data_IF_337486892301
#
_entry.id   IF_337486892301
#
_cell.length_a   1.000
_cell.length_b   1.000
_cell.length_c   1.000
_cell.angle_alpha   90.00
_cell.angle_beta   90.00
_cell.angle_gamma   90.00
#
_symmetry.space_group_name_H-M   'P 1'
#
loop_
_entity.id
_entity.type
_entity.pdbx_description
1 polymer ?
#
# COMPACT_ATOMS: atom_id res chain seq x y z
N UNK A 1 -29.77 -18.34 16.47
CA UNK A 1 -29.39 -18.05 17.65
C UNK A 1 -30.24 -16.64 18.12
N UNK A 2 -30.04 -16.29 18.99
CA UNK A 2 -31.63 -15.53 19.44
C UNK A 2 -30.38 -14.54 19.74
N UNK A 3 -31.27 -13.13 19.28
CA UNK A 3 -30.72 -11.97 19.68
C UNK A 3 -31.76 -11.61 20.42
N UNK A 4 -31.08 -10.84 21.69
CA UNK A 4 -31.89 -10.31 22.89
C UNK A 4 -32.03 -9.12 22.55
N UNK A 5 -33.04 -8.63 22.20
CA UNK A 5 -32.61 -7.06 22.62
C UNK A 5 -32.88 -7.10 23.82
N UNK A 6 -32.00 -5.86 24.55
CA UNK A 6 -32.15 -5.72 25.52
C UNK A 6 -33.13 -4.09 25.74
N UNK A 7 -34.29 -4.13 26.51
CA UNK A 7 -35.77 -3.62 26.39
C UNK A 7 -35.16 -2.19 26.78
N UNK A 8 -34.88 -1.33 26.11
CA UNK A 8 -34.35 0.67 26.18
C UNK A 8 -36.18 0.69 27.07
N UNK A 9 -35.65 1.47 28.15
CA UNK A 9 -36.88 2.27 28.93
C UNK A 9 -38.25 2.99 27.94
N UNK A 10 -38.83 2.35 27.77
CA UNK A 10 -40.15 3.37 27.22
C UNK A 10 -40.16 4.87 27.36
N UNK A 11 -40.20 6.01 26.94
CA UNK A 11 -40.15 6.99 26.77
C UNK A 11 -41.09 7.47 26.09
N UNK A 12 -42.26 8.49 26.68
CA UNK A 12 -43.07 9.21 25.71
C UNK A 12 -42.84 9.81 24.14
N UNK A 13 -43.80 10.32 23.79
CA UNK A 13 -43.52 11.13 22.60
C UNK A 13 -42.95 12.20 22.27
N UNK A 14 -41.87 12.44 21.87
CA UNK A 14 -41.37 14.03 21.54
C UNK A 14 -40.35 13.53 20.56
N UNK A 15 -40.99 14.29 19.43
CA UNK A 15 -39.87 14.27 17.93
C UNK A 15 -38.70 14.65 18.27
N UNK A 16 -37.69 14.12 18.19
CA UNK A 16 -36.26 14.38 18.43
C UNK A 16 -35.72 13.28 17.25
N UNK A 17 -34.93 13.87 16.37
CA UNK A 17 -34.29 13.32 15.44
C UNK A 17 -33.12 12.91 15.64
N UNK A 18 -32.82 12.17 16.65
CA UNK A 18 -31.59 11.48 17.39
C UNK A 18 -31.60 10.41 16.90
N UNK A 19 -30.04 9.90 16.04
CA UNK A 19 -29.55 9.00 15.76
C UNK A 19 -29.36 8.30 16.85
N UNK A 20 -29.92 8.06 17.53
CA UNK A 20 -29.44 7.52 18.73
C UNK A 20 -28.81 5.88 18.39
N UNK A 21 -27.68 5.99 18.38
CA UNK A 21 -26.97 4.29 18.38
C UNK A 21 -27.53 3.46 19.20
N UNK A 22 -28.66 3.05 18.92
CA UNK A 22 -29.26 1.94 19.68
C UNK A 22 -28.35 0.39 20.20
N UNK A 23 -28.01 0.80 22.03
CA UNK A 23 -27.18 -0.46 22.42
C UNK A 23 -27.44 -1.83 22.36
N UNK A 24 -26.98 -2.54 21.70
CA UNK A 24 -27.10 -4.22 21.60
C UNK A 24 -26.28 -4.80 22.65
N UNK A 25 -26.73 -6.24 22.76
CA UNK A 25 -25.92 -7.12 23.48
C UNK A 25 -25.43 -8.35 22.35
N UNK A 26 -24.45 -8.16 21.95
CA UNK A 26 -23.76 -9.73 21.13
C UNK A 26 -22.60 -10.37 22.59
N UNK A 27 -23.28 -11.30 22.63
CA UNK A 27 -22.53 -12.40 23.53
C UNK A 27 -22.18 -12.42 24.86
N UNK A 28 -23.08 -11.34 25.15
CA UNK A 28 -22.62 -10.76 26.60
C UNK A 28 -21.98 -9.43 26.92
N UNK A 29 -21.46 -8.80 26.04
CA UNK A 29 -20.77 -7.40 25.70
C UNK A 29 -21.83 -6.39 25.36
N UNK A 30 -22.10 -5.32 25.67
CA UNK A 30 -22.72 -3.38 25.31
C UNK A 30 -22.07 -3.40 24.18
N UNK A 31 -22.63 -3.06 22.50
CA UNK A 31 -21.95 -2.25 21.63
C UNK A 31 -22.80 -1.57 20.96
N UNK A 32 -22.60 -0.59 20.17
CA UNK A 32 -23.54 0.15 19.42
C UNK A 32 -23.71 -0.99 18.28
N UNK A 33 -25.49 -0.22 17.84
CA UNK A 33 -25.83 -1.16 16.86
C UNK A 33 -24.63 -1.33 15.65
N UNK A 34 -24.38 -0.15 15.21
CA UNK A 34 -24.19 -0.63 13.36
C UNK A 34 -22.72 -1.52 13.87
N UNK A 35 -22.07 -1.22 14.78
CA UNK A 35 -20.74 -2.60 14.92
C UNK A 35 -21.37 -3.84 15.24
N UNK A 36 -22.51 -4.28 16.15
CA UNK A 36 -22.74 -5.42 16.30
C UNK A 36 -22.86 -6.22 15.11
N UNK A 37 -23.12 -6.20 14.13
CA UNK A 37 -22.69 -7.26 12.93
C UNK A 37 -21.17 -7.88 12.67
N UNK A 38 -20.46 -6.78 12.89
CA UNK A 38 -18.73 -6.93 12.41
C UNK A 38 -18.79 -7.55 13.57
N UNK A 39 -18.54 -7.24 15.37
CA UNK A 39 -18.56 -8.27 16.51
C UNK A 39 -18.82 -9.76 16.31
N UNK A 40 -20.25 -9.83 15.99
CA UNK A 40 -20.95 -11.15 15.70
C UNK A 40 -20.03 -12.18 14.52
N UNK A 41 -19.67 -11.36 13.86
CA UNK A 41 -18.99 -12.40 12.60
C UNK A 41 -17.44 -12.47 13.12
N UNK A 42 -16.88 -11.63 13.60
CA UNK A 42 -15.22 -12.02 14.36
C UNK A 42 -15.71 -13.00 15.35
N UNK A 43 -16.77 -12.82 16.31
CA UNK A 43 -16.42 -14.25 17.27
C UNK A 43 -17.10 -15.41 16.89
N UNK A 44 -17.86 -15.49 15.13
CA UNK A 44 -18.22 -16.26 14.70
C UNK A 44 -17.07 -17.12 14.12
N UNK A 45 -15.43 -16.52 13.51
CA UNK A 45 -14.23 -16.73 13.18
C UNK A 45 -13.54 -17.10 14.11
N UNK A 46 -13.24 -16.09 15.20
CA UNK A 46 -12.49 -16.40 16.22
C UNK A 46 -12.38 -16.58 17.67
N UNK A 47 -13.71 -16.86 17.94
CA UNK A 47 -14.36 -17.08 19.32
C UNK A 47 -14.03 -15.50 20.07
N UNK A 48 -14.29 -15.08 21.04
CA UNK A 48 -14.59 -14.53 22.26
C UNK A 48 -13.22 -13.97 22.61
N UNK A 49 -12.32 -12.93 21.61
CA UNK A 49 -11.36 -12.32 21.60
C UNK A 49 -11.47 -11.62 22.90
N UNK A 50 -12.27 -11.40 23.79
CA UNK A 50 -12.20 -10.54 24.73
C UNK A 50 -11.75 -11.98 26.49
N UNK A 51 -12.35 -12.88 26.02
CA UNK A 51 -12.83 -13.52 27.03
C UNK A 51 -11.46 -13.84 28.20
N UNK A 52 -9.60 -13.66 27.75
CA UNK A 52 -8.70 -13.58 28.49
C UNK A 52 -8.45 -12.12 29.02
N UNK A 53 -9.19 -11.16 28.72
CA UNK A 53 -9.09 -9.72 28.61
C UNK A 53 -8.38 -9.35 30.22
N UNK A 54 -7.69 -8.89 30.02
CA UNK A 54 -6.54 -8.32 31.55
C UNK A 54 -7.87 -7.33 32.48
N UNK A 55 -8.29 -6.76 32.35
CA UNK A 55 -9.16 -5.42 32.55
C UNK A 55 -10.47 -6.73 32.60
N UNK A 56 -11.25 -6.49 34.12
CA UNK A 56 -12.31 -7.87 34.49
C UNK A 56 -14.01 -6.52 34.43
N UNK A 57 -13.44 -5.03 34.38
CA UNK A 57 -14.17 -4.09 33.92
C UNK A 57 -15.05 -4.60 32.62
N UNK A 58 -16.73 -4.32 32.58
CA UNK A 58 -16.90 -4.69 31.29
C UNK A 58 -17.08 -4.05 30.22
N UNK A 59 -17.20 -2.58 30.84
CA UNK A 59 -16.81 -1.64 29.76
C UNK A 59 -15.74 -0.94 29.18
N UNK A 60 -14.82 -1.58 29.79
CA UNK A 60 -12.97 -1.35 29.05
C UNK A 60 -12.85 -2.83 28.50
N UNK A 61 -13.84 -4.01 28.18
CA UNK A 61 -13.73 -4.61 27.48
C UNK A 61 -14.53 -4.38 26.12
N UNK A 62 -16.15 -3.71 26.75
CA UNK A 62 -16.30 -3.05 25.42
C UNK A 62 -15.99 -2.29 24.60
N UNK A 63 -15.21 -0.85 25.36
CA UNK A 63 -14.60 0.13 24.66
C UNK A 63 -13.47 -0.65 23.75
N UNK A 64 -12.45 -1.85 24.05
CA UNK A 64 -11.74 -2.58 23.05
C UNK A 64 -12.19 -3.04 21.76
N UNK A 65 -13.68 -3.76 22.38
CA UNK A 65 -14.33 -4.86 21.22
C UNK A 65 -14.75 -3.62 20.13
N UNK A 66 -15.28 -2.64 20.55
CA UNK A 66 -15.85 -1.07 19.52
C UNK A 66 -14.59 -0.91 18.91
N UNK A 67 -13.36 -0.44 19.47
CA UNK A 67 -12.26 0.12 18.46
C UNK A 67 -11.92 -1.31 17.44
N UNK A 68 -11.81 -2.20 18.01
CA UNK A 68 -11.51 -3.24 16.75
C UNK A 68 -12.55 -3.51 15.94
N UNK A 69 -13.99 -3.23 16.13
CA UNK A 69 -14.36 -3.46 15.37
C UNK A 69 -14.87 -2.04 13.98
N UNK A 70 -14.29 -0.84 14.92
CA UNK A 70 -13.80 -0.03 14.12
C UNK A 70 -13.05 0.02 12.78
N UNK A 71 -11.96 -0.35 13.58
CA UNK A 71 -10.62 -0.71 12.61
C UNK A 71 -10.97 -1.65 11.69
N UNK A 72 -11.90 -3.25 12.22
CA UNK A 72 -12.38 -3.84 10.93
C UNK A 72 -13.24 -3.10 9.56
N UNK A 73 -13.68 -2.41 10.29
CA UNK A 73 -14.73 -1.60 9.40
C UNK A 73 -13.79 -0.76 8.59
N UNK A 74 -13.07 0.12 8.91
CA UNK A 74 -12.26 1.00 8.19
C UNK A 74 -11.46 -0.19 7.13
N UNK A 75 -10.99 -1.41 7.49
CA UNK A 75 -10.20 -2.32 6.75
C UNK A 75 -10.68 -2.89 5.46
N UNK A 76 -12.23 -2.89 5.41
CA UNK A 76 -13.48 -3.53 4.60
C UNK A 76 -13.54 -2.12 3.87
N UNK A 77 -14.24 -1.25 4.34
CA UNK A 77 -14.58 0.15 3.37
C UNK A 77 -13.87 0.98 2.91
N UNK A 78 -12.46 1.34 3.31
CA UNK A 78 -11.89 2.66 3.12
C UNK A 78 -10.81 1.75 1.73
N UNK A 79 -10.60 2.96 0.76
CA UNK A 79 -9.88 2.54 -0.39
C UNK A 79 -7.98 2.37 0.52
N UNK A 80 -7.25 1.98 -0.49
CA UNK A 80 -5.88 1.50 0.14
C UNK A 80 -5.31 2.73 0.48
N UNK A 81 -5.50 3.49 -0.29
CA UNK A 81 -4.66 5.09 0.40
C UNK A 81 -5.23 5.93 1.46
N UNK A 82 -6.57 5.90 2.06
CA UNK A 82 -7.05 6.26 3.06
C UNK A 82 -6.52 5.23 4.08
N UNK A 83 -6.37 3.98 4.40
CA UNK A 83 -5.94 2.93 5.27
C UNK A 83 -4.08 3.58 5.13
N UNK A 84 -3.60 3.54 4.47
CA UNK A 84 -2.39 3.59 4.34
C UNK A 84 -1.91 4.96 4.96
N UNK A 85 -2.53 5.88 5.01
CA UNK A 85 -2.59 7.18 5.77
C UNK A 85 -3.03 7.01 7.23
N UNK A 86 -3.86 6.43 7.81
CA UNK A 86 -4.20 5.81 9.24
C UNK A 86 -3.39 4.95 9.72
N UNK A 87 -2.24 3.70 8.67
CA UNK A 87 -1.92 3.17 8.99
C UNK A 87 -0.99 2.60 10.73
N UNK A 88 -0.68 3.50 11.13
CA UNK A 88 0.40 4.04 11.76
C UNK A 88 -0.52 4.31 13.41
N UNK A 89 -1.97 4.93 13.32
CA UNK A 89 -2.84 4.94 14.63
C UNK A 89 -3.43 3.26 14.43
N UNK A 90 -4.00 2.74 13.40
CA UNK A 90 -4.67 1.49 13.03
C UNK A 90 -3.08 0.02 14.00
N UNK A 91 -2.18 0.39 13.79
CA UNK A 91 -1.23 -0.74 14.22
C UNK A 91 -1.00 0.32 15.84
N UNK A 92 -1.22 0.83 16.28
CA UNK A 92 -0.88 1.34 17.34
C UNK A 92 -1.97 1.01 18.44
N UNK A 93 -3.18 1.30 17.53
CA UNK A 93 -5.28 0.62 18.43
C UNK A 93 -4.82 -0.62 18.91
N UNK A 94 -4.10 -1.45 17.47
CA UNK A 94 -4.15 -2.71 17.68
C UNK A 94 -2.89 -3.35 19.09
N UNK A 95 -1.81 -2.71 18.76
CA UNK A 95 -0.40 -3.30 19.50
C UNK A 95 -1.53 -2.89 21.16
N UNK A 96 -2.31 -1.82 21.77
CA UNK A 96 -2.97 -1.12 22.72
C UNK A 96 -4.16 -2.62 23.05
N UNK A 97 -4.85 -2.76 22.45
CA UNK A 97 -5.93 -4.15 22.42
C UNK A 97 -4.72 -5.83 22.49
N UNK A 98 -3.60 -5.60 22.21
CA UNK A 98 -2.86 -7.11 22.22
C UNK A 98 -2.20 -7.02 23.99
N UNK A 99 -1.83 -5.69 23.80
CA UNK A 99 -1.22 -5.20 25.42
C UNK A 99 -2.37 -5.64 26.81
N UNK A 100 -3.38 -5.89 25.96
CA UNK A 100 -4.97 -5.87 27.03
C UNK A 100 -5.13 -7.21 26.96
N UNK A 101 -4.24 -7.84 26.67
CA UNK A 101 -4.68 -9.38 26.36
C UNK A 101 -6.02 -9.42 25.21
N UNK A 102 -6.07 -8.84 24.44
CA UNK A 102 -7.35 -8.69 23.50
C UNK A 102 -7.05 -9.90 22.16
N UNK A 103 -7.43 -10.76 21.93
CA UNK A 103 -7.10 -11.91 20.53
C UNK A 103 -6.94 -11.70 19.37
N UNK A 104 -5.94 -10.61 18.97
CA UNK A 104 -6.09 -9.93 17.61
C UNK A 104 -5.02 -10.29 16.92
N UNK A 105 -4.52 -11.67 16.75
CA UNK A 105 -3.09 -11.39 16.22
C UNK A 105 -3.36 -11.90 14.67
N UNK A 106 -4.67 -12.78 14.20
CA UNK A 106 -4.98 -12.38 13.10
C UNK A 106 -5.35 -11.20 12.37
N UNK A 107 -5.65 -10.36 12.77
CA UNK A 107 -5.83 -8.25 12.83
C UNK A 107 -4.33 -7.97 12.59
N UNK A 108 -3.77 -8.44 13.44
CA UNK A 108 -1.82 -8.05 13.19
C UNK A 108 -1.38 -8.65 11.65
N UNK A 109 -1.35 -10.20 12.09
CA UNK A 109 -1.04 -10.54 10.42
C UNK A 109 -1.95 -10.12 9.08
N UNK A 110 -2.97 -9.66 9.11
CA UNK A 110 -3.41 -9.06 8.25
C UNK A 110 -3.10 -7.57 7.47
N UNK A 111 -2.50 -6.60 8.66
CA UNK A 111 -1.95 -5.80 8.72
C UNK A 111 -0.10 -5.44 8.14
N UNK A 112 0.37 -6.72 8.75
CA UNK A 112 1.42 -6.82 8.39
C UNK A 112 1.65 -7.06 6.87
N UNK A 113 0.69 -7.99 6.42
CA UNK A 113 -0.02 -8.40 4.88
C UNK A 113 0.12 -7.64 4.01
N UNK A 114 -1.16 -6.15 4.48
CA UNK A 114 -0.97 -5.48 3.53
C UNK A 114 0.14 -4.50 3.48
N UNK A 115 0.82 -3.88 4.65
CA UNK A 115 2.18 -3.24 4.35
C UNK A 115 3.47 -4.02 3.34
N UNK A 116 3.40 -5.27 3.80
CA UNK A 116 4.52 -5.76 2.52
C UNK A 116 3.51 -5.74 1.07
N UNK A 117 2.68 -5.61 0.93
CA UNK A 117 1.88 -5.73 -0.48
C UNK A 117 2.38 -4.39 -0.85
N UNK A 118 1.84 -2.97 -0.38
CA UNK A 118 2.33 -2.08 -0.30
C UNK A 118 3.43 -1.46 -0.22
N UNK A 119 4.81 -1.80 0.00
CA UNK A 119 5.88 -1.86 0.31
C UNK A 119 6.64 -2.64 -1.55
N UNK A 120 6.17 -3.39 -1.51
CA UNK A 120 6.55 -4.46 -2.81
C UNK A 120 6.04 -3.74 -3.75
N UNK A 121 4.58 -3.03 -4.22
CA UNK A 121 4.51 -2.62 -5.02
C UNK A 121 5.43 -0.84 -5.84
N UNK A 122 5.32 -0.38 -4.05
CA UNK A 122 6.25 0.88 -4.34
C UNK A 122 7.73 0.73 -4.78
N UNK A 123 8.11 -0.50 -5.00
CA UNK A 123 9.41 -1.10 -4.75
C UNK A 123 9.32 -0.97 -6.71
N UNK A 124 8.41 -2.07 -7.29
CA UNK A 124 8.28 -2.04 -7.99
C UNK A 124 8.05 -0.94 -9.34
N UNK A 125 6.95 -0.27 -8.66
CA UNK A 125 7.00 1.13 -9.52
C UNK A 125 8.15 2.03 -9.59
N UNK A 126 9.05 2.28 -8.65
CA UNK A 126 10.03 2.62 -8.09
C UNK A 126 11.23 2.30 -9.24
N UNK A 127 11.66 0.50 -9.28
CA UNK A 127 12.23 -0.35 -10.35
C UNK A 127 11.86 -0.42 -11.46
N UNK A 128 10.11 -0.17 -12.05
CA UNK A 128 10.14 -0.07 -12.99
C UNK A 128 10.75 1.79 -13.92
N UNK A 129 10.66 2.48 -13.17
CA UNK A 129 11.03 3.78 -13.51
C UNK A 129 12.18 4.15 -13.90
N UNK A 130 13.17 3.46 -12.77
CA UNK A 130 14.65 3.88 -12.94
C UNK A 130 15.04 2.82 -14.10
N UNK A 131 14.15 1.83 -14.97
CA UNK A 131 14.85 0.46 -15.62
C UNK A 131 14.39 1.56 -16.86
N UNK A 132 13.30 2.14 -16.91
CA UNK A 132 13.00 3.07 -18.52
C UNK A 132 14.03 4.06 -18.88
N UNK A 133 14.12 5.11 -17.26
CA UNK A 133 15.43 5.42 -17.19
C UNK A 133 16.43 5.12 -18.23
N UNK A 134 16.94 4.11 -17.43
CA UNK A 134 18.29 3.42 -17.59
C UNK A 134 18.10 2.99 -19.66
N UNK A 135 16.78 2.63 -19.98
CA UNK A 135 17.16 2.04 -21.29
C UNK A 135 16.65 3.80 -22.24
N UNK A 136 16.19 4.54 -21.39
CA UNK A 136 16.64 5.77 -22.79
C UNK A 136 17.52 6.79 -22.75
N UNK A 137 18.62 6.32 -21.42
CA UNK A 137 20.11 6.79 -21.42
C UNK A 137 20.59 5.70 -22.43
N UNK A 138 20.54 4.52 -22.22
CA UNK A 138 21.66 3.46 -23.24
C UNK A 138 21.30 3.49 -24.61
N UNK A 139 19.52 4.03 -25.25
CA UNK A 139 19.24 4.24 -26.77
C UNK A 139 19.74 5.65 -26.81
N UNK A 140 19.68 6.67 -25.96
CA UNK A 140 20.64 8.23 -26.31
C UNK A 140 22.38 8.11 -26.77
N UNK A 141 22.98 7.32 -25.89
CA UNK A 141 24.02 7.14 -25.70
C UNK A 141 24.59 6.24 -27.26
N UNK A 142 23.44 5.19 -27.74
CA UNK A 142 23.92 4.68 -28.76
C UNK A 142 23.46 5.11 -30.00
N UNK A 143 22.62 6.25 -30.17
CA UNK A 143 22.31 7.15 -31.31
C UNK A 143 23.60 8.26 -31.50
N UNK A 144 24.25 8.47 -30.13
CA UNK A 144 25.32 9.03 -30.28
C UNK A 144 26.55 8.71 -30.66
N UNK A 145 26.54 7.26 -30.46
CA UNK A 145 27.96 6.72 -30.55
C UNK A 145 27.28 6.50 -32.50
N UNK A 146 26.76 6.01 -32.90
CA UNK A 146 26.51 5.85 -34.29
C UNK A 146 27.06 6.79 -35.24
N UNK A 147 26.34 8.22 -34.51
CA UNK A 147 26.68 9.47 -35.63
C UNK A 147 27.94 9.40 -35.53
N UNK A 148 28.64 9.31 -34.53
CA UNK A 148 30.21 9.64 -34.32
C UNK A 148 30.74 8.98 -35.17
N UNK A 149 30.55 7.41 -35.52
CA UNK A 149 30.83 6.48 -36.04
C UNK A 149 30.82 6.87 -37.37
N UNK A 150 29.65 6.78 -38.03
CA UNK A 150 29.52 7.30 -39.24
C UNK A 150 30.09 8.90 -39.66
N UNK A 151 30.70 9.55 -38.91
CA UNK A 151 31.47 10.86 -38.99
C UNK A 151 33.02 10.76 -38.99
N UNK A 152 33.61 9.87 -38.21
CA UNK A 152 34.79 8.61 -38.81
C UNK A 152 35.19 7.87 -39.85
N UNK A 153 34.18 7.62 -40.32
CA UNK A 153 34.05 6.83 -41.41
C UNK A 153 34.52 7.61 -42.75
N UNK A 154 33.33 9.29 -42.48
CA UNK A 154 33.42 10.00 -43.70
C UNK A 154 35.02 10.37 -43.44
N UNK A 155 35.34 10.73 -42.71
CA UNK A 155 36.74 11.29 -42.47
C UNK A 155 38.16 10.18 -43.04
N UNK A 156 38.29 9.08 -42.50
CA UNK A 156 38.97 8.02 -42.98
C UNK A 156 38.34 7.84 -44.49
N UNK A 157 37.60 8.01 -45.73
CA UNK A 157 37.42 8.31 -47.20
C UNK A 157 37.91 9.64 -47.23
N UNK A 158 37.54 10.75 -46.54
CA UNK A 158 38.58 12.02 -47.37
C UNK A 158 40.12 11.61 -47.00
N UNK A 159 40.68 10.94 -45.85
CA UNK A 159 42.23 10.73 -45.93
C UNK A 159 42.98 10.05 -46.78
N UNK A 160 42.05 8.76 -47.33
CA UNK A 160 41.97 7.92 -48.64
C UNK A 160 41.88 9.10 -49.79
N UNK A 161 41.30 9.50 -50.18
CA UNK A 161 41.49 10.34 -50.90
C UNK A 161 42.63 11.29 -51.36
N UNK A 162 42.84 11.79 -50.10
CA UNK A 162 43.77 12.46 -50.09
C UNK A 162 45.40 12.32 -50.32
N UNK A 163 45.20 10.72 -49.42
CA UNK A 163 46.65 9.71 -49.89
C UNK A 163 46.68 9.63 -51.34
N UNK A 164 45.62 9.24 -52.17
CA UNK A 164 45.80 8.87 -53.50
C UNK A 164 46.44 10.03 -54.35
N UNK A 165 45.48 11.03 -53.80
CA UNK A 165 45.71 12.51 -54.74
C UNK A 165 47.34 12.66 -54.84
N UNK A 166 47.77 12.71 -53.58
CA UNK A 166 49.43 13.24 -53.22
C UNK A 166 50.17 11.75 -53.87
N UNK A 167 49.87 10.47 -53.91
CA UNK A 167 50.98 9.76 -54.67
C UNK A 167 50.60 9.66 -56.58
N UNK A 168 49.52 10.38 -56.70
CA UNK A 168 49.23 10.72 -58.19
C UNK A 168 50.26 11.74 -58.49
N UNK A 169 50.39 12.92 -57.73
CA UNK A 169 50.87 14.25 -58.16
C UNK A 169 52.25 13.77 -58.26
N UNK A 170 52.88 13.41 -57.03
CA UNK A 170 54.15 12.87 -57.15
C UNK A 170 55.07 11.53 -57.99
N UNK A 171 53.70 10.65 -58.73
CA UNK A 171 54.18 9.95 -60.00
C UNK A 171 54.21 11.03 -61.24
N UNK A 172 53.57 11.60 -61.04
CA UNK A 172 53.71 12.37 -62.59
C UNK A 172 54.84 13.42 -62.55
N UNK A 173 55.03 14.20 -61.36
CA UNK A 173 56.25 14.95 -61.44
C UNK A 173 57.40 14.22 -62.05
N UNK A 174 57.35 13.20 -61.35
CA UNK A 174 58.07 12.00 -61.77
C UNK A 174 59.39 11.86 -63.02
N UNK A 175 57.99 11.58 -64.08
CA UNK A 175 57.67 11.50 -65.49
C UNK A 175 58.26 12.69 -65.99
N UNK A 176 58.05 13.61 -65.75
CA UNK A 176 58.53 15.10 -66.89
C UNK A 176 59.80 15.35 -66.69
N UNK A 177 60.82 14.64 -66.15
CA UNK A 177 62.45 14.30 -65.40
C UNK A 177 62.96 13.49 -66.48
#
# INVERSE_FOLDING_TARGET
MVVTICNCIQASPLEVSSSESCIICVKGYKVKSNIAPILESIFMKHGDIAAECLFKTASVRESFLEVICEIVTQLQNNDEKTIISKMEEIERQVSEAEAANIHVSWLRSYLEAFRRRNESMEIKAKTWMLKKAAEMEVRERRAELMAAQQRFEKCMKVLDLVEKNLNHNILDSKTEL
#
